data_IF_788692484791
#
_entry.id   IF_788692484791
#
_cell.length_a   1.000
_cell.length_b   1.000
_cell.length_c   1.000
_cell.angle_alpha   90.00
_cell.angle_beta   90.00
_cell.angle_gamma   90.00
#
_symmetry.space_group_name_H-M   'P 1'
#
loop_
_entity.id
_entity.type
_entity.pdbx_description
1 polymer ?
#
# COMPACT_ATOMS: atom_id res chain seq x y z
N UNK A 1 5.93 2.77 17.08
CA UNK A 1 5.05 3.62 15.82
C UNK A 1 5.57 4.87 15.66
N UNK A 2 5.40 5.27 14.32
CA UNK A 2 5.60 6.86 14.54
C UNK A 2 4.35 7.96 14.71
N UNK A 3 4.47 8.55 15.05
CA UNK A 3 3.14 9.58 15.05
C UNK A 3 2.98 9.81 14.01
N UNK A 4 2.03 10.60 13.53
CA UNK A 4 1.02 10.56 12.18
C UNK A 4 1.95 11.73 11.47
N UNK A 5 1.82 12.82 12.28
CA UNK A 5 2.66 14.37 11.78
C UNK A 5 4.21 14.25 12.13
N UNK A 6 4.89 12.77 12.83
CA UNK A 6 6.25 12.57 12.79
C UNK A 6 6.73 12.52 11.59
N UNK A 7 8.41 12.77 11.49
CA UNK A 7 9.59 11.86 10.31
C UNK A 7 9.68 10.45 10.90
N UNK A 8 9.91 9.64 10.17
CA UNK A 8 10.66 8.49 10.30
C UNK A 8 12.42 8.38 9.50
N UNK A 9 13.65 8.29 9.80
CA UNK A 9 14.61 8.00 9.20
C UNK A 9 14.99 9.45 8.13
N UNK A 10 14.14 10.79 9.02
CA UNK A 10 14.26 12.26 8.10
C UNK A 10 13.00 12.28 6.74
N UNK A 11 12.21 11.05 7.07
CA UNK A 11 11.60 11.09 5.98
C UNK A 11 9.61 11.71 6.58
N UNK A 12 8.98 12.01 5.59
CA UNK A 12 7.46 12.66 6.07
C UNK A 12 6.68 11.40 5.89
N UNK A 13 5.60 10.81 6.03
CA UNK A 13 4.59 9.94 5.45
C UNK A 13 4.33 9.78 4.36
N UNK A 14 4.49 11.36 3.45
CA UNK A 14 4.24 11.54 2.33
C UNK A 14 5.30 11.34 1.30
N UNK A 15 6.49 11.30 1.66
CA UNK A 15 7.42 11.05 1.31
C UNK A 15 7.58 9.24 1.41
N UNK A 16 7.49 8.60 2.20
CA UNK A 16 7.26 7.59 1.94
C UNK A 16 6.35 6.94 1.79
N UNK A 17 4.71 7.15 1.60
CA UNK A 17 4.12 6.87 0.78
C UNK A 17 4.82 6.68 -0.54
N UNK A 18 5.53 7.88 -0.82
CA UNK A 18 6.06 7.98 -2.63
C UNK A 18 6.94 7.05 -2.78
N UNK A 19 8.01 7.05 -1.67
CA UNK A 19 8.97 5.77 -1.75
C UNK A 19 8.28 3.94 -2.07
N UNK A 20 7.18 3.96 -1.27
CA UNK A 20 5.96 2.86 -1.51
C UNK A 20 5.73 2.43 -2.90
N UNK A 21 5.11 3.94 -3.41
CA UNK A 21 4.63 3.54 -4.99
C UNK A 21 5.48 3.51 -5.86
N UNK A 22 7.10 4.16 -5.66
CA UNK A 22 7.52 3.88 -6.28
C UNK A 22 8.44 2.43 -6.33
N UNK A 23 8.53 1.80 -5.39
CA UNK A 23 8.39 0.37 -5.02
C UNK A 23 7.72 -0.56 -5.72
N UNK A 24 6.33 -0.22 -5.71
CA UNK A 24 5.26 -1.23 -6.08
C UNK A 24 5.47 -1.22 -7.11
N UNK A 25 4.69 0.01 -7.89
CA UNK A 25 5.02 0.22 -9.20
C UNK A 25 6.04 -0.22 -10.13
N UNK A 26 7.25 -0.26 -9.82
CA UNK A 26 8.25 -0.68 -10.33
C UNK A 26 8.44 -2.37 -10.46
N UNK A 27 8.30 -3.11 -9.47
CA UNK A 27 7.68 -4.37 -9.49
C UNK A 27 7.32 -5.12 -10.88
N UNK A 28 7.81 -6.19 -11.53
CA UNK A 28 7.16 -7.01 -12.45
C UNK A 28 5.82 -7.95 -11.91
N UNK A 29 4.77 -8.01 -12.66
CA UNK A 29 3.42 -8.82 -12.84
C UNK A 29 4.20 -10.07 -11.71
N UNK A 30 5.25 -10.99 -12.24
CA UNK A 30 6.20 -11.78 -11.87
C UNK A 30 7.57 -11.70 -11.73
N UNK A 31 8.26 -12.05 -10.62
CA UNK A 31 9.46 -11.88 -10.70
C UNK A 31 10.42 -12.69 -11.46
N UNK A 32 11.71 -12.12 -11.10
CA UNK A 32 12.55 -13.30 -12.08
C UNK A 32 12.68 -14.36 -11.15
N UNK A 33 11.88 -14.34 -9.67
CA UNK A 33 12.13 -15.55 -8.81
C UNK A 33 10.93 -16.14 -8.65
N UNK A 34 9.94 -16.46 -9.82
CA UNK A 34 8.47 -16.61 -9.96
C UNK A 34 7.73 -15.87 -8.62
N UNK A 35 7.98 -14.99 -7.96
CA UNK A 35 6.90 -14.40 -6.91
C UNK A 35 6.55 -13.59 -7.18
N UNK A 36 4.89 -13.90 -7.10
CA UNK A 36 4.07 -12.60 -7.76
C UNK A 36 4.07 -11.14 -6.67
N UNK A 37 3.39 -10.75 -7.53
CA UNK A 37 3.30 -9.09 -7.46
C UNK A 37 2.47 -9.14 -5.92
N UNK A 38 3.09 -7.99 -5.12
CA UNK A 38 2.59 -7.53 -3.76
C UNK A 38 1.19 -7.48 -3.75
N UNK A 39 0.32 -6.90 -4.58
CA UNK A 39 -0.90 -6.54 -4.80
C UNK A 39 -1.46 -7.53 -5.29
N UNK A 40 -1.37 -8.91 -5.52
CA UNK A 40 -2.09 -9.86 -6.36
C UNK A 40 -2.35 -11.16 -5.11
N UNK A 41 -0.63 -11.10 -4.67
CA UNK A 41 -1.08 -12.37 -3.67
C UNK A 41 0.32 -12.29 -2.31
N UNK A 42 -0.14 -11.99 -1.35
CA UNK A 42 0.70 -11.81 -0.27
C UNK A 42 1.70 -13.77 0.53
N UNK A 43 1.20 -14.09 0.01
CA UNK A 43 1.43 -15.33 0.54
C UNK A 43 2.35 -16.02 -0.20
N UNK A 44 2.50 -16.59 -1.40
CA UNK A 44 3.66 -16.90 -2.44
C UNK A 44 4.79 -15.84 -2.89
N UNK A 45 4.97 -14.87 -1.84
CA UNK A 45 5.82 -14.03 -2.25
C UNK A 45 6.54 -13.58 -0.66
N UNK A 46 7.80 -13.96 -0.55
CA UNK A 46 8.59 -13.75 1.12
C UNK A 46 8.57 -11.57 1.39
N UNK A 47 8.59 -11.38 2.70
CA UNK A 47 8.28 -10.15 3.23
C UNK A 47 9.61 -9.27 2.64
N UNK A 48 10.72 -9.99 2.67
CA UNK A 48 11.96 -9.93 2.41
C UNK A 48 12.29 -9.25 0.92
N UNK A 49 11.13 -9.99 -0.24
CA UNK A 49 11.32 -9.75 -1.97
C UNK A 49 11.58 -8.15 -2.35
N UNK A 50 12.68 -7.68 -3.16
CA UNK A 50 12.93 -6.81 -3.68
C UNK A 50 13.12 -5.29 -2.27
N UNK A 51 13.18 -5.99 -1.15
CA UNK A 51 13.39 -5.03 -0.36
C UNK A 51 14.70 -4.12 -0.30
N UNK A 52 15.17 -2.94 0.20
CA UNK A 52 16.44 -2.15 0.63
C UNK A 52 16.16 -1.59 1.52
N UNK A 53 17.24 -1.10 2.31
CA UNK A 53 17.35 0.09 3.46
C UNK A 53 16.51 -0.39 4.63
N UNK A 54 16.41 0.52 5.74
CA UNK A 54 15.98 -0.05 6.71
C UNK A 54 14.28 0.03 7.07
N UNK A 55 13.01 0.58 5.67
CA UNK A 55 12.40 0.51 5.44
C UNK A 55 11.72 -0.40 4.89
N UNK A 56 10.73 -1.47 5.54
CA UNK A 56 10.29 -2.22 4.27
C UNK A 56 8.78 -2.47 4.37
N UNK A 57 8.79 -1.93 2.74
CA UNK A 57 7.10 -1.86 2.26
C UNK A 57 6.66 -3.39 2.29
N UNK A 58 5.53 -3.17 2.48
CA UNK A 58 4.38 -4.31 3.25
C UNK A 58 2.79 -3.35 2.59
N UNK A 59 2.21 -4.63 1.51
CA UNK A 59 1.07 -4.44 0.59
C UNK A 59 0.77 -5.84 0.47
N UNK A 60 -0.61 -5.89 0.61
CA UNK A 60 -1.64 -7.08 0.01
C UNK A 60 -2.66 -6.45 -0.78
N UNK A 61 -3.52 -8.25 -1.29
CA UNK A 61 -4.71 -7.52 -1.93
C UNK A 61 -5.42 -7.06 -0.98
N UNK A 62 -6.65 -6.26 -1.11
CA UNK A 62 -7.47 -5.78 -1.14
C UNK A 62 -8.47 -6.62 -1.36
N UNK A 63 -8.68 -7.95 -0.17
CA UNK A 63 -9.05 -8.87 0.00
C UNK A 63 -9.32 -9.25 1.26
N UNK A 64 -10.62 -10.31 2.08
CA UNK A 64 -10.46 -10.73 3.14
C UNK A 64 -9.17 -12.17 3.31
N UNK A 65 -8.18 -12.24 3.97
CA UNK A 65 -6.89 -12.95 4.06
C UNK A 65 -6.19 -12.87 4.52
N UNK A 66 -5.33 -13.86 5.40
CA UNK A 66 -4.74 -14.25 6.21
C UNK A 66 -2.79 -14.36 5.33
N UNK A 67 -1.85 -13.52 5.27
CA UNK A 67 -0.92 -12.95 4.88
C UNK A 67 0.07 -13.50 5.62
N UNK A 68 0.58 -14.98 5.70
CA UNK A 68 1.56 -15.73 6.73
C UNK A 68 3.63 -15.73 6.21
N UNK A 69 3.44 -14.60 6.88
CA UNK A 69 5.24 -14.03 6.54
C UNK A 69 5.77 -14.73 7.47
N UNK A 70 5.69 -15.39 8.52
CA UNK A 70 6.38 -15.81 10.04
C UNK A 70 7.36 -16.76 9.41
N UNK A 71 8.18 -17.10 8.17
CA UNK A 71 9.03 -17.93 7.97
C UNK A 71 10.12 -16.76 7.96
N UNK A 72 9.72 -15.85 7.24
CA UNK A 72 11.17 -15.04 6.99
C UNK A 72 11.08 -14.04 8.15
N UNK A 73 11.99 -14.17 8.74
CA UNK A 73 12.93 -13.09 9.45
C UNK A 73 13.43 -12.30 9.06
N UNK A 74 12.42 -10.68 9.92
CA UNK A 74 12.88 -9.63 9.57
C UNK A 74 13.86 -8.60 10.15
N UNK A 75 15.16 -8.19 9.57
CA UNK A 75 16.24 -8.38 10.23
C UNK A 75 15.64 -7.42 11.40
N UNK A 76 16.43 -7.28 12.59
CA UNK A 76 16.40 -6.41 13.79
C UNK A 76 16.71 -4.32 13.19
N UNK A 77 16.18 -3.91 13.99
CA UNK A 77 16.04 -2.65 13.94
C UNK A 77 15.04 -2.16 12.10
N UNK A 78 14.69 -2.85 11.22
CA UNK A 78 13.76 -2.75 10.30
C UNK A 78 12.20 -2.14 10.80
N UNK A 79 12.22 -0.87 9.99
CA UNK A 79 11.07 -1.00 10.22
C UNK A 79 9.72 -1.31 9.16
N UNK A 80 8.84 -1.39 9.18
CA UNK A 80 7.50 -2.47 8.31
C UNK A 80 6.71 -0.45 7.98
N UNK A 81 6.60 0.09 6.66
CA UNK A 81 6.00 0.61 6.10
C UNK A 81 4.61 -0.30 5.40
N UNK A 82 3.98 0.05 6.45
CA UNK A 82 1.94 -1.09 5.79
C UNK A 82 1.28 -0.16 5.39
N UNK A 83 1.16 -0.71 4.03
CA UNK A 83 -0.13 0.30 3.00
C UNK A 83 -1.79 -0.58 4.17
N UNK A 84 -2.31 0.30 4.55
CA UNK A 84 -4.03 -0.32 4.61
C UNK A 84 -4.94 -0.68 3.42
N UNK A 85 -5.16 1.32 3.02
CA UNK A 85 -6.17 1.38 1.71
C UNK A 85 -5.02 2.46 1.67
N UNK A 86 -5.34 2.41 0.32
CA UNK A 86 -4.74 3.66 -1.08
C UNK A 86 -5.66 3.60 -1.94
N UNK A 87 -4.73 4.76 -2.56
CA UNK A 87 -4.79 4.60 -4.00
C UNK A 87 -4.28 5.41 -4.64
N UNK A 88 -3.74 5.21 -5.99
CA UNK A 88 -2.73 6.14 -7.05
C UNK A 88 -3.33 6.71 -8.35
N UNK A 89 -3.51 7.33 -8.83
CA UNK A 89 -3.90 7.80 -10.44
C UNK A 89 -2.61 8.11 -11.20
N UNK A 90 -2.66 7.78 -11.98
CA UNK A 90 -0.93 7.99 -13.40
C UNK A 90 -1.30 7.93 -14.90
N UNK A 91 -0.71 8.29 -15.07
CA UNK A 91 -0.34 8.20 -17.07
C UNK A 91 0.08 7.38 -17.34
N UNK A 92 -0.07 6.15 -16.63
CA UNK A 92 0.15 4.68 -17.56
C UNK A 92 -1.18 4.21 -17.28
N UNK A 93 -2.02 4.15 -16.57
CA UNK A 93 -3.29 3.68 -15.87
C UNK A 93 -4.26 3.52 -17.02
N UNK A 94 -5.38 3.20 -16.85
CA UNK A 94 -6.25 3.28 -17.75
C UNK A 94 -7.46 3.95 -17.07
N UNK A 95 -8.12 4.56 -17.89
CA UNK A 95 -9.53 4.47 -16.72
C UNK A 95 -10.65 3.87 -16.20
N UNK A 96 -10.46 4.38 -14.77
CA UNK A 96 -10.81 5.94 -14.53
C UNK A 96 -9.94 6.70 -13.67
N UNK A 97 -8.64 6.05 -13.66
CA UNK A 97 -7.44 6.38 -13.04
C UNK A 97 -5.93 7.06 -13.55
N UNK A 98 -6.44 6.91 -15.44
CA UNK A 98 -5.44 7.62 -15.84
C UNK A 98 -5.67 9.48 -16.21
N UNK A 99 -4.25 10.14 -15.24
CA UNK A 99 -4.36 11.15 -16.23
C UNK A 99 -3.28 11.46 -16.22
N UNK A 100 -2.47 12.83 -16.73
CA UNK A 100 -1.17 13.28 -17.62
C UNK A 100 -0.65 14.64 -16.40
N UNK A 101 -1.63 15.32 -15.93
CA UNK A 101 -1.08 16.35 -15.00
C UNK A 101 -1.25 15.98 -13.59
N UNK A 102 -0.23 16.95 -12.82
CA UNK A 102 -0.55 16.93 -11.47
C UNK A 102 -1.81 17.27 -10.65
N UNK A 103 -1.84 17.73 -11.07
CA UNK A 103 -4.07 18.59 -10.60
C UNK A 103 -5.15 17.69 -10.65
N UNK A 104 -4.87 16.55 -12.26
CA UNK A 104 -5.88 15.89 -12.06
C UNK A 104 -5.59 14.56 -11.91
N UNK A 105 -4.24 13.98 -11.42
CA UNK A 105 -4.03 12.95 -11.02
C UNK A 105 -4.37 12.89 -9.59
N UNK A 106 -3.83 14.33 -8.47
CA UNK A 106 -4.45 14.47 -7.43
C UNK A 106 -6.13 14.44 -7.38
N UNK A 107 -6.94 14.97 -8.25
CA UNK A 107 -8.12 15.24 -8.11
C UNK A 107 -9.11 13.51 -8.48
N UNK A 108 -8.13 13.08 -8.77
CA UNK A 108 -8.70 11.47 -8.83
C UNK A 108 -8.33 10.68 -7.66
N UNK A 109 -7.22 10.92 -7.58
CA UNK A 109 -6.75 10.14 -6.06
C UNK A 109 -7.66 10.77 -5.04
N UNK A 110 -7.93 11.92 -4.50
CA UNK A 110 -8.94 12.23 -3.89
C UNK A 110 -9.90 12.04 -3.90
N UNK A 111 -10.59 12.37 -4.65
CA UNK A 111 -11.98 11.38 -5.26
C UNK A 111 -12.19 9.75 -4.93
N UNK A 112 -11.04 9.07 -5.03
CA UNK A 112 -11.29 7.34 -4.88
C UNK A 112 -10.45 7.54 -3.04
N UNK A 113 -9.70 8.18 -3.14
CA UNK A 113 -9.50 8.40 -1.43
C UNK A 113 -10.56 8.63 -0.38
N UNK A 114 -11.73 9.59 -0.73
CA UNK A 114 -12.59 9.94 -0.31
C UNK A 114 -13.93 8.62 -0.30
N UNK A 115 -13.51 7.42 -0.71
CA UNK A 115 -14.49 6.65 -0.68
C UNK A 115 -13.67 5.61 0.62
N UNK A 116 -12.48 5.56 1.11
CA UNK A 116 -12.13 4.56 2.08
C UNK A 116 -12.92 4.93 3.01
N UNK A 117 -13.36 4.48 4.00
CA UNK A 117 -14.12 4.09 5.26
C UNK A 117 -13.86 2.98 6.45
N UNK A 118 -14.05 2.47 7.54
CA UNK A 118 -14.29 1.50 8.23
C UNK A 118 -13.09 1.27 8.62
N UNK A 119 -11.70 1.70 8.89
CA UNK A 119 -10.88 1.31 8.77
C UNK A 119 -10.43 1.07 10.54
N UNK A 120 -9.56 0.04 9.98
CA UNK A 120 -9.14 -0.79 11.63
C UNK A 120 -7.72 -1.26 11.43
N UNK A 121 -6.95 -1.37 13.02
CA UNK A 121 -5.61 -1.75 12.58
C UNK A 121 -5.61 -2.25 13.62
N UNK A 122 -5.43 -3.31 14.63
CA UNK A 122 -4.66 -4.11 15.54
C UNK A 122 -3.60 -5.13 15.49
N UNK A 123 -2.73 -4.73 16.59
CA UNK A 123 -1.30 -5.59 16.52
C UNK A 123 -1.34 -6.90 17.83
N UNK A 124 -0.76 -7.33 17.92
CA UNK A 124 -0.78 -8.64 18.98
C UNK A 124 -2.27 -8.91 19.67
N UNK A 125 -3.27 -8.86 19.05
CA UNK A 125 -4.53 -9.61 19.88
C UNK A 125 -4.86 -8.58 20.88
N UNK A 126 -5.29 -7.21 20.34
CA UNK A 126 -5.43 -6.30 21.11
C UNK A 126 -5.41 -4.80 21.20
N UNK A 127 -3.97 -4.63 20.63
CA UNK A 127 -3.54 -2.98 20.84
C UNK A 127 -4.07 -2.49 19.47
N UNK A 128 -5.32 -1.85 19.50
CA UNK A 128 -5.84 -0.68 18.90
C UNK A 128 -4.60 0.12 18.16
N UNK A 129 -4.43 0.89 17.02
CA UNK A 129 -4.04 1.60 16.42
C UNK A 129 -4.80 2.98 16.64
N UNK A 130 -4.73 3.70 17.61
CA UNK A 130 -5.94 4.53 17.56
C UNK A 130 -6.11 5.82 16.87
N UNK A 131 -6.95 6.96 15.96
CA UNK A 131 -6.78 7.39 14.91
C UNK A 131 -6.41 7.14 13.64
N UNK A 132 -6.63 5.82 13.26
CA UNK A 132 -5.84 5.74 12.05
C UNK A 132 -6.33 6.66 10.95
N UNK A 133 -7.39 7.62 11.05
CA UNK A 133 -7.73 8.46 9.91
C UNK A 133 -6.18 9.61 10.06
N UNK A 134 -5.85 10.32 11.50
CA UNK A 134 -4.77 10.92 11.22
C UNK A 134 -3.70 10.29 10.81
N UNK A 135 -3.15 8.94 9.82
CA UNK A 135 -2.23 8.41 9.41
C UNK A 135 -2.36 8.35 7.58
N UNK A 136 -3.09 9.46 7.43
CA UNK A 136 -3.17 10.01 5.74
C UNK A 136 -2.29 10.55 5.08
N UNK A 137 -2.05 10.15 4.56
CA UNK A 137 -0.95 10.70 3.71
C UNK A 137 -1.13 10.58 2.23
N UNK A 138 -1.26 11.95 1.67
CA UNK A 138 -1.25 12.01 -0.07
C UNK A 138 0.14 12.53 -0.37
N UNK A 139 0.83 12.00 -1.38
CA UNK A 139 2.17 12.30 -1.97
C UNK A 139 1.78 13.91 -2.80
N UNK A 140 3.01 14.61 -3.11
CA UNK A 140 3.79 15.18 -4.51
C UNK A 140 3.28 14.29 -5.60
N UNK A 141 3.36 15.04 -6.79
CA UNK A 141 3.23 13.92 -8.21
C UNK A 141 5.03 13.68 -8.32
N UNK A 142 4.88 12.10 -8.70
CA UNK A 142 6.20 11.89 -8.41
C UNK A 142 6.36 10.51 -9.41
N UNK A 143 7.59 10.96 -9.61
CA UNK A 143 7.87 9.54 -11.39
C UNK A 143 8.44 8.09 -10.64
N UNK A 144 7.91 7.42 -11.87
CA UNK A 144 8.16 5.83 -11.52
C UNK A 144 8.30 5.52 -13.15
N UNK A 145 9.03 4.17 -12.92
CA UNK A 145 9.30 3.16 -14.39
C UNK A 145 8.56 2.12 -13.74
N UNK A 146 7.43 1.69 -14.53
CA UNK A 146 6.25 0.43 -14.52
C UNK A 146 7.54 -0.86 -15.82
N UNK A 147 7.61 -1.96 -15.46
CA UNK A 147 7.85 -2.90 -16.83
C UNK A 147 6.77 -3.46 -17.54
N UNK A 148 7.54 -4.25 -17.86
CA UNK A 148 6.01 -4.48 -19.24
C UNK A 148 5.98 -5.82 -18.77
N UNK A 149 4.92 -6.61 -18.86
CA UNK A 149 3.37 -6.24 -18.38
C UNK A 149 3.38 -5.37 -16.93
N UNK A 150 3.34 -4.33 -16.74
CA UNK A 150 3.16 -3.77 -15.09
C UNK A 150 1.57 -4.21 -14.54
N UNK A 151 1.60 -4.90 -13.42
CA UNK A 151 0.49 -4.49 -12.38
C UNK A 151 -0.74 -3.98 -12.98
N UNK A 152 -0.65 -3.38 -13.64
CA UNK A 152 -2.23 -2.34 -13.85
C UNK A 152 -2.36 -1.96 -15.11
N UNK A 153 -1.71 -2.68 -16.25
CA UNK A 153 -1.81 -2.77 -17.96
C UNK A 153 -0.88 -3.67 -18.88
N UNK A 154 -1.23 -3.63 -19.92
CA UNK A 154 -0.42 -4.38 -20.27
C UNK A 154 1.24 -3.93 -20.94
N UNK A 155 1.12 -2.34 -21.27
CA UNK A 155 2.05 -2.03 -21.19
C UNK A 155 2.85 -0.92 -20.00
N UNK A 156 3.77 -1.14 -19.54
CA UNK A 156 4.54 -0.09 -18.72
C UNK A 156 5.53 1.18 -19.13
N UNK A 157 6.28 1.80 -18.37
CA UNK A 157 7.17 2.49 -19.22
C UNK A 157 7.70 3.65 -18.14
N UNK A 158 7.99 5.01 -18.73
CA UNK A 158 8.00 6.12 -17.70
C UNK A 158 6.94 6.86 -16.97
N UNK A 159 6.45 6.95 -16.10
CA UNK A 159 5.05 7.67 -15.37
C UNK A 159 5.03 8.37 -14.50
N UNK A 160 4.06 9.45 -14.46
CA UNK A 160 4.43 10.31 -13.28
C UNK A 160 2.84 10.05 -12.42
N UNK A 161 2.58 9.85 -11.11
CA UNK A 161 1.27 9.20 -10.31
C UNK A 161 1.46 10.23 -8.87
N UNK A 162 0.32 10.64 -8.36
CA UNK A 162 -0.41 11.08 -7.50
C UNK A 162 -0.90 10.01 -6.93
N UNK A 163 -0.31 9.28 -5.59
CA UNK A 163 -1.03 8.34 -4.63
C UNK A 163 -1.28 9.35 -3.48
N UNK A 164 -2.71 8.81 -2.37
CA UNK A 164 -2.97 9.21 -1.14
C UNK A 164 -3.84 7.59 -0.50
N UNK A 165 -3.69 7.87 0.75
CA UNK A 165 -4.07 6.74 1.73
C UNK A 165 -3.62 6.52 2.80
N UNK A 166 -4.00 5.51 3.48
CA UNK A 166 -3.72 5.48 5.07
C UNK A 166 -2.85 4.68 5.70
N UNK A 167 -1.80 4.89 5.68
CA UNK A 167 0.11 4.15 5.95
C UNK A 167 0.55 4.29 7.33
N UNK A 168 0.84 3.30 7.58
CA UNK A 168 1.55 2.79 9.73
C UNK A 168 2.73 2.41 9.28
N UNK A 169 3.71 3.56 9.95
CA UNK A 169 4.79 3.11 10.46
C UNK A 169 5.60 2.29 11.43
N UNK A 170 5.28 1.18 11.08
CA UNK A 170 5.07 0.07 12.63
C UNK A 170 7.11 -0.44 12.98
N UNK A 171 7.00 -0.15 13.98
CA UNK A 171 8.53 -0.60 14.83
C UNK A 171 7.93 -1.43 15.74
N UNK A 172 8.61 -2.55 15.61
CA UNK A 172 7.90 -3.75 16.47
C UNK A 172 9.12 -4.24 17.09
N UNK A 173 8.59 -4.99 18.81
CA UNK A 173 10.00 -5.61 19.20
C UNK A 173 10.67 -6.68 18.60
N UNK A 174 11.45 -7.11 19.11
CA UNK A 174 11.83 -8.59 18.50
C UNK A 174 10.54 -10.15 19.01
N UNK A 175 10.48 -10.47 17.67
CA UNK A 175 9.46 -12.01 18.24
C UNK A 175 8.06 -11.98 17.27
N UNK A 176 7.19 -12.55 17.36
CA UNK A 176 6.64 -13.20 16.55
C UNK A 176 5.35 -12.28 16.65
N UNK A 177 4.73 -11.46 15.71
CA UNK A 177 3.23 -10.62 15.74
C UNK A 177 2.65 -10.68 14.64
N UNK A 178 1.50 -10.56 15.17
CA UNK A 178 0.06 -10.65 14.48
C UNK A 178 -0.77 -9.09 14.31
N UNK A 179 -0.69 -8.79 12.85
CA UNK A 179 -1.28 -7.20 12.80
C UNK A 179 -2.39 -7.60 11.76
N UNK A 180 -3.37 -7.10 12.34
CA UNK A 180 -4.94 -7.32 11.57
C UNK A 180 -5.01 -6.03 11.17
N UNK A 181 -5.50 -5.67 10.48
CA UNK A 181 -5.81 -4.25 9.45
C UNK A 181 -6.43 -4.15 8.00
N UNK A 182 -7.14 -3.62 8.09
CA UNK A 182 -8.14 -3.28 6.88
C UNK A 182 -9.52 -2.12 6.83
N UNK A 183 -10.15 -1.88 5.89
CA UNK A 183 -11.16 -1.53 6.01
C UNK A 183 -11.92 -1.37 4.77
N UNK A 184 -12.65 -0.35 4.48
CA UNK A 184 -14.06 -0.15 2.97
C UNK A 184 -13.81 0.24 2.29
N UNK A 185 -13.52 0.15 0.59
CA UNK A 185 -13.66 1.19 -0.60
C UNK A 185 -15.08 1.65 -0.74
N UNK A 186 -15.87 2.61 -0.66
CA UNK A 186 -17.29 2.45 -1.05
C UNK A 186 -17.19 3.31 -1.98
N UNK A 187 -16.99 2.60 -3.10
CA UNK A 187 -17.45 3.03 -4.64
C UNK A 187 -19.10 3.09 -5.05
N UNK A 188 -19.37 4.48 -5.07
CA UNK A 188 -20.10 4.88 -5.58
C UNK A 188 -20.63 4.39 -6.98
N UNK A 189 -22.08 4.30 -7.07
CA UNK A 189 -22.54 3.96 -8.86
C UNK A 189 -21.73 5.35 -9.94
N UNK A 190 -21.52 4.86 -10.86
CA UNK A 190 -20.53 5.42 -11.67
C UNK A 190 -19.60 5.95 -11.77
N UNK A 191 -18.51 5.32 -10.47
CA UNK A 191 -17.12 5.86 -9.93
C UNK A 191 -16.26 5.16 -11.28
N UNK A 192 -16.48 4.51 -11.62
CA UNK A 192 -15.85 3.48 -12.33
C UNK A 192 -15.80 3.73 -13.74
N UNK A 193 -17.14 3.89 -14.08
CA UNK A 193 -17.41 3.77 -15.58
C UNK A 193 -19.21 4.44 -15.06
N UNK A 194 -19.57 4.71 -16.46
CA UNK A 194 -20.85 4.73 -16.74
C UNK A 194 -21.63 4.23 -16.37
N UNK A 195 -22.51 4.19 -15.52
CA UNK A 195 -23.23 2.90 -15.54
C UNK A 195 -22.85 1.60 -14.04
N UNK A 196 -21.91 1.57 -13.75
CA UNK A 196 -21.29 0.73 -13.08
C UNK A 196 -21.98 1.04 -11.32
N UNK A 197 -22.38 0.04 -10.78
CA UNK A 197 -23.24 -0.20 -9.58
C UNK A 197 -22.24 0.36 -8.51
N UNK A 198 -23.25 0.65 -7.13
CA UNK A 198 -22.17 1.04 -6.29
C UNK A 198 -21.78 -0.43 -6.07
N UNK A 199 -20.16 -0.10 -5.10
CA UNK A 199 -20.00 -1.38 -4.91
C UNK A 199 -19.11 -1.35 -3.08
N UNK A 200 -18.67 -2.18 -2.21
CA UNK A 200 -17.82 -2.37 -1.45
C UNK A 200 -16.69 -2.95 -1.95
N UNK A 201 -15.56 -2.63 -1.79
CA UNK A 201 -14.49 -3.41 -1.65
C UNK A 201 -13.86 -3.65 -0.50
N UNK A 202 -13.93 -4.87 0.61
CA UNK A 202 -13.59 -4.85 1.79
C UNK A 202 -12.28 -5.74 2.07
N UNK A 203 -11.09 -4.97 1.99
CA UNK A 203 -9.71 -5.68 2.68
C UNK A 203 -9.48 -5.65 4.39
N UNK A 204 -9.82 -6.90 4.63
CA UNK A 204 -9.51 -7.68 6.46
C UNK A 204 -8.06 -8.55 5.79
N UNK A 205 -6.89 -8.05 6.33
CA UNK A 205 -6.01 -8.47 5.92
C UNK A 205 -5.37 -8.93 7.59
N UNK A 206 -5.07 -10.42 7.85
CA UNK A 206 -4.43 -10.78 9.08
C UNK A 206 -2.62 -11.17 8.77
N UNK A 207 -1.99 -9.65 9.03
CA UNK A 207 -0.37 -10.22 8.67
C UNK A 207 0.43 -10.95 9.73
N UNK A 208 0.91 -11.76 9.31
CA UNK A 208 1.84 -12.98 10.36
C UNK A 208 3.24 -13.05 10.45
N UNK A 209 4.07 -12.05 10.95
CA UNK A 209 5.57 -11.68 10.88
C UNK A 209 6.32 -12.25 12.27
N UNK A 210 7.44 -12.64 11.74
CA UNK A 210 8.70 -12.52 13.04
C UNK A 210 9.80 -11.59 12.96
N UNK A 211 9.66 -10.48 13.68
CA UNK A 211 10.95 -9.44 14.19
C UNK A 211 11.86 -10.42 14.08
N UNK A 212 13.49 -9.68 14.07
CA UNK A 212 15.04 -10.50 14.50
C UNK A 212 15.00 -9.87 15.70
N UNK A 213 15.39 -10.69 16.56
CA UNK A 213 16.85 -10.19 17.74
C UNK A 213 18.34 -9.38 17.42
#
# INVERSE_FOLDING_TARGET
MVPPNGTFAGQTYAQWATAFWQWALALPVTSPQNYPHPFNDCNARPISADQTGNVWFWSAPDAVEVCNQSATIIPAGKAIFLTMLDVEASSLDPSPFFATTPADQQAIAEKFFSRIGDLFCTIDDGVQVPNISSYHAETQQFHFHAPTPWVFANVGGNGTSVGEGYFVMLQLPPGSHKIRYGGTIHLQQDDLYPGSPAQDIVKDVTLLITMGG
#
